data_IF_868052538359
#
_entry.id   IF_868052538359
#
_cell.length_a   1.000
_cell.length_b   1.000
_cell.length_c   1.000
_cell.angle_alpha   90.00
_cell.angle_beta   90.00
_cell.angle_gamma   90.00
#
_symmetry.space_group_name_H-M   'P 1'
#
loop_
_entity.id
_entity.type
_entity.pdbx_description
1 polymer ?
#
# COMPACT_ATOMS: atom_id res chain seq x y z
N UNK A 1 -2.18 14.46 -11.97
CA UNK A 1 -3.45 15.37 -11.57
C UNK A 1 -3.20 14.67 -10.26
N UNK A 2 -3.12 15.67 -9.49
CA UNK A 2 -2.51 15.64 -7.74
C UNK A 2 -4.09 15.52 -7.12
N UNK A 3 -3.99 14.19 -6.14
CA UNK A 3 -4.85 13.76 -5.35
C UNK A 3 -4.84 14.22 -3.97
N UNK A 4 -5.75 14.68 -3.42
CA UNK A 4 -6.17 15.21 -1.88
C UNK A 4 -6.10 14.23 -1.12
N UNK A 5 -5.71 13.64 -0.92
CA UNK A 5 -5.65 12.38 -0.17
C UNK A 5 -5.66 12.69 1.68
N UNK A 6 -6.63 12.96 2.60
CA UNK A 6 -6.56 13.23 3.60
C UNK A 6 -6.57 11.96 4.37
N UNK A 7 -5.50 11.15 5.19
CA UNK A 7 -5.83 10.37 6.16
C UNK A 7 -6.22 10.20 7.23
N UNK A 8 -7.20 8.92 7.32
CA UNK A 8 -8.10 9.35 8.48
C UNK A 8 -6.94 8.92 10.34
N UNK A 9 -7.95 10.26 10.85
CA UNK A 9 -7.07 9.63 12.38
C UNK A 9 -7.20 8.37 12.80
N UNK A 10 -6.09 7.29 13.78
CA UNK A 10 -5.83 6.31 14.04
C UNK A 10 -7.09 5.51 14.80
N UNK A 11 -8.07 6.54 15.47
CA UNK A 11 -9.14 6.30 16.03
C UNK A 11 -9.94 5.57 15.00
N UNK A 12 -10.13 6.01 13.92
CA UNK A 12 -10.92 5.27 12.81
C UNK A 12 -10.73 3.83 12.26
N UNK A 13 -11.96 3.32 12.29
CA UNK A 13 -12.02 2.03 11.86
C UNK A 13 -12.13 1.65 10.85
N UNK A 14 -11.42 0.79 9.66
CA UNK A 14 -11.85 0.38 7.99
C UNK A 14 -13.33 -0.56 8.53
N UNK A 15 -14.04 0.06 7.63
CA UNK A 15 -15.37 -0.60 7.71
C UNK A 15 -15.78 -1.28 7.05
N UNK A 16 -16.24 -2.97 7.59
CA UNK A 16 -16.68 -3.87 7.00
C UNK A 16 -17.86 -3.67 6.12
N UNK A 17 -18.15 -3.66 4.96
CA UNK A 17 -19.26 -3.81 4.15
C UNK A 17 -19.53 -5.03 3.94
N UNK A 18 -20.32 -5.23 3.91
CA UNK A 18 -21.26 -6.38 3.00
C UNK A 18 -21.60 -6.28 1.77
N UNK A 19 -22.00 -6.99 1.13
CA UNK A 19 -22.66 -6.70 -0.45
C UNK A 19 -23.77 -5.55 -0.58
N UNK A 20 -24.46 -5.82 0.28
CA UNK A 20 -25.68 -4.92 0.78
C UNK A 20 -25.05 -3.14 1.05
N UNK A 21 -23.89 -3.30 1.81
CA UNK A 21 -23.07 -1.96 2.38
C UNK A 21 -23.05 -0.78 0.67
N UNK A 22 -21.72 -2.13 0.15
CA UNK A 22 -21.46 -1.81 -1.08
C UNK A 22 -22.88 -1.43 -2.41
N UNK A 23 -23.65 -2.07 -2.14
CA UNK A 23 -24.59 -1.58 -3.69
C UNK A 23 -25.55 -0.31 -2.73
N UNK A 24 -25.58 -0.15 -1.48
CA UNK A 24 -26.01 1.09 -1.36
C UNK A 24 -25.26 2.10 -1.38
N UNK A 25 -23.98 2.19 -0.72
CA UNK A 25 -22.92 3.60 -1.22
C UNK A 25 -22.68 3.77 -2.97
N UNK A 26 -22.67 2.51 -3.77
CA UNK A 26 -23.07 2.84 -5.33
C UNK A 26 -24.19 3.62 -5.55
N UNK A 27 -25.50 3.52 -4.97
CA UNK A 27 -26.53 3.58 -5.27
C UNK A 27 -26.83 5.79 -4.89
N UNK A 28 -25.79 5.53 -3.81
CA UNK A 28 -25.52 7.11 -3.47
C UNK A 28 -24.61 8.06 -4.45
N UNK A 29 -24.11 7.75 -5.57
CA UNK A 29 -22.85 7.79 -6.79
C UNK A 29 -24.20 8.58 -7.73
N UNK A 30 -25.20 7.91 -8.23
CA UNK A 30 -26.11 8.52 -9.20
C UNK A 30 -27.18 9.03 -8.66
N UNK A 31 -28.17 9.97 -9.27
CA UNK A 31 -28.96 10.56 -8.82
C UNK A 31 -28.88 11.31 -7.81
N UNK A 32 -27.77 12.04 -7.18
CA UNK A 32 -27.24 12.42 -6.26
C UNK A 32 -28.14 13.88 -6.11
N UNK A 33 -27.80 14.99 -7.22
CA UNK A 33 -28.35 16.19 -7.14
C UNK A 33 -29.05 16.91 -6.54
N UNK A 34 -30.09 16.68 -6.23
CA UNK A 34 -31.35 17.24 -5.06
C UNK A 34 -30.99 17.15 -3.59
N UNK A 35 -30.16 15.77 -3.58
CA UNK A 35 -28.93 16.22 -1.93
C UNK A 35 -28.12 17.01 -1.74
N UNK A 36 -27.40 16.92 -2.76
CA UNK A 36 -25.46 17.34 -3.18
C UNK A 36 -25.72 18.71 -3.22
N UNK A 37 -26.65 19.35 -4.54
CA UNK A 37 -26.51 20.87 -4.53
C UNK A 37 -27.11 21.69 -3.62
N UNK A 38 -26.22 22.62 -3.45
CA UNK A 38 -26.57 24.16 -2.37
C UNK A 38 -26.02 23.19 -0.75
N UNK A 39 -25.63 22.17 -0.60
CA UNK A 39 -25.50 21.56 0.82
C UNK A 39 -24.35 21.71 0.89
N UNK A 40 -23.72 21.47 2.06
CA UNK A 40 -22.48 21.41 2.89
C UNK A 40 -22.00 19.87 3.14
N UNK A 41 -22.59 19.06 2.77
CA UNK A 41 -22.15 17.25 2.68
C UNK A 41 -20.74 17.15 3.01
N UNK A 42 -20.00 16.58 3.64
CA UNK A 42 -19.06 16.11 3.32
C UNK A 42 -19.06 14.89 1.94
N UNK A 43 -18.00 14.68 0.82
CA UNK A 43 -18.53 13.96 0.21
C UNK A 43 -16.88 13.71 0.00
N UNK A 44 -16.81 12.78 -0.48
CA UNK A 44 -15.54 12.20 -1.38
C UNK A 44 -15.55 10.70 -2.82
N UNK A 45 -14.66 11.09 -3.28
CA UNK A 45 -14.68 10.44 -4.57
C UNK A 45 -14.01 8.74 -4.34
N UNK A 46 -14.64 7.79 -4.61
CA UNK A 46 -13.59 6.60 -4.71
C UNK A 46 -12.81 6.31 -5.26
N UNK A 47 -12.65 6.99 -6.62
CA UNK A 47 -11.72 6.74 -7.61
C UNK A 47 -10.36 7.54 -7.71
N UNK A 48 -10.57 8.68 -6.96
CA UNK A 48 -9.19 9.58 -6.53
C UNK A 48 -9.11 9.73 -5.37
N UNK A 49 -9.54 9.11 -4.32
CA UNK A 49 -9.17 9.22 -3.04
C UNK A 49 -9.65 10.79 -2.67
N UNK A 50 -10.08 11.94 -3.35
CA UNK A 50 -10.36 13.23 -2.62
C UNK A 50 -11.76 13.22 -1.66
N UNK A 51 -11.23 13.59 -0.31
CA UNK A 51 -12.29 14.52 0.23
C UNK A 51 -12.72 16.17 0.10
N UNK A 52 -14.38 16.11 -0.21
CA UNK A 52 -14.32 17.73 -0.60
C UNK A 52 -16.09 18.09 0.79
N UNK A 53 -15.84 19.33 0.38
CA UNK A 53 -17.90 19.46 0.46
C UNK A 53 -18.77 19.60 -0.75
N UNK A 54 -19.63 19.39 -0.88
CA UNK A 54 -20.67 19.00 -1.65
C UNK A 54 -20.79 20.42 -3.00
N UNK A 55 -20.49 21.84 -2.31
CA UNK A 55 -20.80 23.01 -2.57
C UNK A 55 -19.33 22.95 -3.63
N UNK A 56 -18.34 21.92 -3.64
CA UNK A 56 -17.37 22.22 -4.37
C UNK A 56 -17.76 22.12 -5.79
N UNK A 57 -18.89 21.22 -5.82
CA UNK A 57 -18.90 20.36 -7.25
C UNK A 57 -19.88 21.40 -8.54
N UNK A 58 -19.20 21.15 -9.44
CA UNK A 58 -20.02 22.35 -10.28
C UNK A 58 -19.89 21.59 -11.73
N UNK A 59 -19.38 20.29 -11.90
CA UNK A 59 -20.17 19.85 -13.27
C UNK A 59 -20.94 18.76 -12.60
N UNK A 60 -22.16 18.32 -13.67
CA UNK A 60 -22.86 16.81 -13.35
C UNK A 60 -23.50 16.88 -14.73
N UNK A 61 -23.49 15.02 -14.99
CA UNK A 61 -23.87 14.48 -15.78
C UNK A 61 -25.53 14.28 -15.68
N UNK A 62 -26.13 14.79 -17.08
CA UNK A 62 -27.34 15.07 -17.08
C UNK A 62 -28.12 13.84 -17.20
N UNK A 63 -28.98 13.50 -15.83
CA UNK A 63 -30.13 12.41 -16.44
C UNK A 63 -31.41 12.46 -16.83
N UNK A 64 -32.40 11.54 -17.02
CA UNK A 64 -33.59 12.09 -17.89
C UNK A 64 -34.86 12.43 -16.75
N UNK A 65 -34.80 12.52 -15.17
CA UNK A 65 -35.26 12.77 -14.40
C UNK A 65 -35.13 14.04 -13.84
N UNK A 66 -33.76 14.80 -13.91
CA UNK A 66 -33.29 15.76 -13.64
C UNK A 66 -32.36 15.22 -12.63
N UNK A 67 -32.60 14.04 -12.03
CA UNK A 67 -31.80 14.00 -10.58
C UNK A 67 -30.30 13.65 -11.30
N UNK A 68 -29.90 15.12 -11.47
CA UNK A 68 -28.41 14.59 -12.06
C UNK A 68 -27.16 13.63 -11.32
N UNK A 69 -26.17 12.81 -12.22
CA UNK A 69 -25.02 12.58 -11.82
C UNK A 69 -24.14 13.26 -11.07
N UNK A 70 -23.31 13.66 -9.78
CA UNK A 70 -22.09 14.16 -9.62
C UNK A 70 -21.14 13.67 -10.10
N UNK A 71 -20.64 14.96 -10.68
CA UNK A 71 -19.00 14.49 -11.28
C UNK A 71 -18.42 14.97 -10.54
N UNK A 72 -16.90 14.06 -9.47
CA UNK A 72 -16.00 14.70 -9.13
C UNK A 72 -14.95 16.06 -9.61
N UNK A 73 -14.68 17.13 -8.45
CA UNK A 73 -14.20 18.32 -9.22
C UNK A 73 -12.97 18.02 -9.10
N UNK A 74 -12.34 17.31 -9.05
CA UNK A 74 -10.50 16.48 -8.82
C UNK A 74 -10.52 15.26 -9.90
N UNK A 75 -11.45 14.54 -10.59
CA UNK A 75 -10.94 13.61 -11.30
C UNK A 75 -11.95 13.22 -12.30
N UNK A 76 -13.19 14.37 -11.95
CA UNK A 76 -14.10 14.15 -13.35
C UNK A 76 -15.05 12.88 -13.32
N UNK A 77 -14.85 11.95 -12.24
CA UNK A 77 -15.55 10.83 -12.94
C UNK A 77 -17.05 10.84 -11.74
N UNK A 78 -17.66 9.82 -11.90
CA UNK A 78 -19.40 9.70 -11.68
C UNK A 78 -19.17 8.96 -10.16
N UNK A 79 -18.21 9.18 -9.16
CA UNK A 79 -17.80 8.24 -7.80
C UNK A 79 -17.96 8.90 -6.69
N UNK A 80 -18.84 9.94 -6.64
CA UNK A 80 -19.12 10.98 -5.81
C UNK A 80 -19.87 10.13 -4.42
N UNK A 81 -19.89 10.08 -3.35
CA UNK A 81 -20.51 9.56 -2.35
C UNK A 81 -20.82 10.08 -1.44
N UNK A 82 -21.23 10.54 -0.84
CA UNK A 82 -21.35 11.46 0.49
C UNK A 82 -21.96 10.90 2.17
N UNK A 83 -21.67 11.68 2.74
CA UNK A 83 -21.44 11.32 4.49
C UNK A 83 -22.80 11.00 4.60
N UNK A 84 -23.34 9.73 5.32
CA UNK A 84 -24.53 9.34 5.61
C UNK A 84 -24.39 8.90 7.66
N UNK A 85 -25.54 8.84 7.93
CA UNK A 85 -25.48 8.01 9.83
C UNK A 85 -24.90 7.02 9.32
N UNK A 86 -25.40 6.69 8.46
CA UNK A 86 -25.47 4.71 8.41
C UNK A 86 -23.49 4.59 7.77
N UNK A 87 -23.09 5.45 7.16
CA UNK A 87 -21.59 5.36 6.62
C UNK A 87 -21.05 6.89 6.36
N UNK A 88 -20.18 7.22 7.25
CA UNK A 88 -19.44 8.22 7.69
C UNK A 88 -18.38 8.03 6.66
N UNK A 89 -18.31 9.34 6.43
CA UNK A 89 -17.13 9.49 5.18
C UNK A 89 -15.75 9.66 5.83
N UNK A 90 -14.62 8.29 5.12
CA UNK A 90 -13.41 8.05 5.57
C UNK A 90 -12.67 7.93 4.31
N UNK A 91 -11.06 8.21 4.46
CA UNK A 91 -10.31 7.58 3.40
C UNK A 91 -10.34 6.22 3.40
N UNK A 92 -10.44 5.54 4.71
CA UNK A 92 -10.65 3.87 4.77
C UNK A 92 -11.78 3.56 3.70
N UNK A 93 -12.78 3.85 3.93
CA UNK A 93 -13.96 4.18 2.97
C UNK A 93 -13.97 3.91 1.88
N UNK A 94 -13.44 5.06 1.41
CA UNK A 94 -13.46 5.49 0.25
C UNK A 94 -12.05 4.24 -0.72
N UNK A 95 -10.53 4.04 0.35
CA UNK A 95 -10.07 3.05 -0.30
C UNK A 95 -10.77 1.62 -0.76
N UNK A 96 -11.63 1.42 0.35
CA UNK A 96 -12.36 -0.21 0.09
C UNK A 96 -12.94 -0.33 -0.89
N UNK A 97 -13.93 0.83 -1.19
CA UNK A 97 -14.82 1.55 -2.82
C UNK A 97 -13.27 1.05 -3.78
N UNK A 98 -12.52 1.56 -4.10
CA UNK A 98 -11.77 2.01 -4.90
C UNK A 98 -11.03 0.46 -4.92
N UNK A 99 -10.74 -0.36 -3.81
CA UNK A 99 -10.31 -1.74 -4.23
C UNK A 99 -11.29 -2.39 -4.56
N UNK A 100 -12.62 -2.53 -4.67
CA UNK A 100 -13.81 -3.21 -4.92
C UNK A 100 -14.41 -2.91 -6.62
N UNK A 101 -14.46 -1.54 -6.94
CA UNK A 101 -15.10 -1.32 -8.01
C UNK A 101 -13.31 -1.03 -8.65
N UNK A 102 -12.81 -0.96 -8.90
CA UNK A 102 -11.77 -0.26 -9.59
C UNK A 102 -10.44 -0.85 -9.18
N UNK A 103 -10.36 -2.31 -8.80
CA UNK A 103 -9.46 -3.40 -8.45
C UNK A 103 -8.58 -3.83 -9.76
N UNK A 104 -9.51 -3.82 -11.00
CA UNK A 104 -8.29 -4.36 -12.26
C UNK A 104 -7.35 -2.58 -12.64
N UNK A 105 -7.66 -1.52 -12.37
CA UNK A 105 -6.48 -0.67 -12.20
C UNK A 105 -6.07 -0.34 -11.22
N UNK A 106 -6.23 -0.75 -9.76
CA UNK A 106 -5.39 -0.93 -8.37
C UNK A 106 -4.10 -1.97 -9.20
N UNK A 107 -4.41 -3.03 -9.93
CA UNK A 107 -3.28 -4.39 -10.10
C UNK A 107 -2.73 -3.75 -11.52
N UNK A 108 -3.35 -3.19 -12.23
CA UNK A 108 -1.96 -2.35 -13.54
C UNK A 108 -1.25 -1.56 -12.40
N UNK A 109 -1.87 -0.25 -11.64
CA UNK A 109 -1.14 0.53 -10.85
C UNK A 109 0.33 -0.24 -9.96
N UNK A 110 -0.16 -1.13 -9.07
CA UNK A 110 0.37 -2.22 -8.37
C UNK A 110 1.77 -2.86 -8.84
N UNK A 111 1.04 -3.38 -10.08
CA UNK A 111 2.37 -4.17 -10.92
C UNK A 111 3.85 -3.14 -11.77
N UNK A 112 3.59 -1.45 -11.68
CA UNK A 112 4.38 -0.45 -11.95
C UNK A 112 5.15 0.17 -11.07
N UNK A 113 4.09 -0.09 -10.04
CA UNK A 113 4.41 1.12 -8.79
C UNK A 113 6.06 0.73 -8.10
N UNK A 114 6.64 1.60 -8.16
CA UNK A 114 8.39 1.71 -7.60
C UNK A 114 8.24 2.62 -6.11
N UNK A 115 7.53 3.24 -5.82
CA UNK A 115 6.74 4.41 -4.52
C UNK A 115 5.52 3.55 -4.15
N UNK A 116 5.48 2.84 -2.88
CA UNK A 116 4.35 3.17 -1.79
C UNK A 116 4.84 3.33 -0.48
N UNK A 117 4.09 4.78 0.15
CA UNK A 117 4.27 5.38 1.55
C UNK A 117 4.06 3.92 2.51
N UNK A 118 4.64 4.50 3.63
CA UNK A 118 4.78 3.67 4.93
C UNK A 118 3.35 3.02 5.62
N UNK A 119 3.16 2.18 5.87
CA UNK A 119 1.98 1.16 6.45
C UNK A 119 2.40 0.65 7.28
N UNK A 120 1.58 0.49 8.65
CA UNK A 120 2.11 -0.86 9.43
C UNK A 120 1.13 -1.98 9.35
N UNK A 121 -0.10 -1.33 9.21
CA UNK A 121 -1.24 -2.72 8.97
C UNK A 121 -2.17 -2.41 7.75
N UNK A 122 -3.06 -3.55 7.27
CA UNK A 122 -4.36 -3.39 6.45
C UNK A 122 -5.10 -2.26 6.68
N UNK A 123 -5.44 -1.92 7.99
CA UNK A 123 -6.31 -1.08 8.49
C UNK A 123 -5.89 0.44 8.19
N UNK A 124 -4.08 0.37 8.92
CA UNK A 124 -3.23 1.56 8.39
C UNK A 124 -3.30 1.97 6.98
N UNK A 125 -2.88 0.92 5.90
CA UNK A 125 -2.96 1.25 4.69
C UNK A 125 -4.22 1.57 3.85
N UNK A 126 -4.85 0.97 4.54
CA UNK A 126 -6.68 1.72 3.66
C UNK A 126 -7.05 3.09 4.88
N UNK A 127 -6.75 3.68 6.04
CA UNK A 127 -6.94 4.69 6.02
C UNK A 127 -5.62 5.68 5.88
N UNK A 128 -4.45 5.54 5.40
CA UNK A 128 -3.84 6.51 5.32
C UNK A 128 -3.93 6.96 3.55
N UNK A 129 -5.34 5.56 2.67
CA UNK A 129 -5.59 6.28 1.07
C UNK A 129 -3.99 5.44 0.14
N UNK A 130 -3.43 4.56 0.63
CA UNK A 130 -2.31 4.19 0.29
C UNK A 130 -2.70 3.92 -1.24
N UNK A 131 -3.78 3.17 -1.40
CA UNK A 131 -4.18 2.55 -3.10
C UNK A 131 -4.75 3.62 -3.85
N UNK A 132 -4.68 4.74 -3.03
CA UNK A 132 -4.58 6.03 -3.91
C UNK A 132 -2.84 6.44 -4.42
N UNK A 133 -1.95 6.29 -3.25
CA UNK A 133 -0.78 7.12 -3.22
C UNK A 133 0.18 6.21 -3.63
N UNK A 134 -0.06 5.09 -4.51
CA UNK A 134 1.11 4.55 -5.45
C UNK A 134 1.24 4.69 -6.15
N UNK A 135 2.62 4.75 -6.31
CA UNK A 135 3.43 5.85 -7.63
C UNK A 135 4.18 5.07 -8.62
N UNK A 136 4.73 5.64 -9.76
CA UNK A 136 6.05 5.12 -10.60
C UNK A 136 6.40 6.18 -11.02
N UNK A 137 7.62 6.21 -10.64
CA UNK A 137 8.69 7.61 -11.02
C UNK A 137 9.42 6.62 -12.32
N UNK A 138 9.78 7.13 -13.82
CA UNK A 138 10.04 7.32 -14.56
C UNK A 138 11.71 7.25 -14.59
N UNK A 139 11.99 8.25 -13.65
CA UNK A 139 13.57 7.66 -13.35
C UNK A 139 13.86 6.71 -12.37
N UNK A 140 12.38 5.50 -11.92
CA UNK A 140 13.07 4.44 -11.13
C UNK A 140 13.25 3.57 -12.06
N UNK A 141 13.83 2.36 -11.62
CA UNK A 141 14.33 1.30 -12.16
C UNK A 141 13.94 0.06 -11.05
N UNK A 142 12.80 -0.90 -12.06
CA UNK A 142 12.71 -2.31 -10.95
C UNK A 142 13.97 -3.53 -11.60
N UNK A 143 14.61 -4.00 -10.64
CA UNK A 143 16.20 -4.30 -11.17
C UNK A 143 15.71 -5.52 -10.44
N UNK A 144 14.56 -5.85 -9.44
CA UNK A 144 14.75 -7.30 -9.38
C UNK A 144 13.43 -7.62 -8.09
N UNK A 145 13.28 -8.73 -8.09
CA UNK A 145 12.05 -8.71 -6.92
C UNK A 145 12.94 -10.46 -6.25
N UNK A 146 12.46 -10.14 -4.41
CA UNK A 146 12.66 -11.27 -3.52
C UNK A 146 11.82 -11.19 -2.80
N UNK A 147 11.44 -12.40 -2.11
CA UNK A 147 10.82 -13.12 -1.41
C UNK A 147 11.09 -12.59 0.37
N UNK A 148 10.16 -12.07 1.01
CA UNK A 148 10.43 -11.98 2.77
C UNK A 148 9.51 -13.16 3.46
N UNK A 149 10.36 -13.41 4.66
CA UNK A 149 9.83 -14.11 5.78
C UNK A 149 9.68 -13.32 6.64
N UNK A 150 8.70 -13.41 7.49
CA UNK A 150 8.20 -12.52 8.34
C UNK A 150 8.86 -13.49 9.96
N UNK A 151 9.75 -12.86 10.58
CA UNK A 151 9.98 -13.65 12.00
C UNK A 151 9.55 -13.49 12.80
N UNK A 152 8.34 -12.65 13.20
CA UNK A 152 7.76 -12.35 14.57
C UNK A 152 6.36 -13.23 14.00
N UNK A 153 6.22 -13.87 13.24
CA UNK A 153 5.07 -14.60 13.09
C UNK A 153 5.12 -16.03 13.76
N UNK A 154 3.81 -16.35 14.46
CA UNK A 154 3.31 -17.28 15.08
C UNK A 154 3.68 -19.04 14.18
N UNK A 155 4.59 -19.43 14.80
CA UNK A 155 4.85 -20.30 14.02
C UNK A 155 6.36 -20.39 13.56
N UNK A 156 6.81 -19.25 13.74
CA UNK A 156 7.96 -19.23 12.35
C UNK A 156 9.29 -19.62 14.07
N UNK A 157 9.22 -19.98 14.84
CA UNK A 157 9.77 -20.22 16.52
C UNK A 157 11.54 -20.98 16.23
N UNK A 158 11.72 -20.99 14.61
CA UNK A 158 13.14 -21.55 14.59
C UNK A 158 14.25 -21.55 14.27
N UNK A 159 13.88 -20.35 12.96
CA UNK A 159 14.98 -19.86 12.37
C UNK A 159 15.40 -19.86 11.88
N UNK A 160 15.34 -21.16 11.01
CA UNK A 160 16.23 -22.13 10.07
C UNK A 160 15.40 -22.94 9.26
N UNK A 161 14.85 -22.41 8.24
CA UNK A 161 13.65 -23.57 7.69
C UNK A 161 14.05 -23.23 5.84
N UNK A 162 15.12 -23.00 5.47
CA UNK A 162 15.10 -23.08 4.03
C UNK A 162 14.54 -24.92 3.29
N UNK A 163 14.06 -25.69 4.08
CA UNK A 163 13.57 -27.35 3.81
C UNK A 163 12.26 -27.30 4.50
N UNK A 164 11.58 -26.64 5.04
CA UNK A 164 10.07 -26.58 5.70
C UNK A 164 8.63 -26.19 4.51
N UNK A 165 8.36 -27.22 3.93
CA UNK A 165 6.92 -27.32 3.49
C UNK A 165 5.67 -26.49 4.13
N UNK A 166 5.79 -26.47 5.24
CA UNK A 166 4.84 -25.90 6.33
C UNK A 166 5.01 -24.40 6.54
N UNK A 167 5.75 -23.52 6.27
CA UNK A 167 6.32 -22.31 6.27
C UNK A 167 5.43 -21.39 5.54
N UNK A 168 4.27 -21.77 4.74
CA UNK A 168 3.17 -21.73 3.97
C UNK A 168 2.03 -21.31 4.68
N UNK A 169 1.68 -21.90 5.89
CA UNK A 169 0.74 -22.11 6.28
C UNK A 169 0.86 -20.86 7.66
N UNK A 170 2.12 -20.55 7.97
CA UNK A 170 1.87 -19.32 8.76
C UNK A 170 2.09 -17.65 8.33
N UNK A 171 1.04 -18.14 6.89
CA UNK A 171 0.81 -16.89 5.76
C UNK A 171 -0.86 -16.65 6.57
N UNK A 172 -1.61 -17.63 7.08
CA UNK A 172 -2.86 -17.55 7.29
C UNK A 172 -2.74 -16.78 9.16
N UNK A 173 -1.35 -17.29 9.76
CA UNK A 173 -0.90 -16.84 10.98
C UNK A 173 -0.79 -15.47 11.30
N UNK A 174 0.17 -14.77 10.46
CA UNK A 174 0.58 -13.52 10.85
C UNK A 174 -0.46 -12.90 10.00
N UNK A 175 -0.44 -11.93 11.42
CA UNK A 175 -1.49 -10.80 10.72
C UNK A 175 -1.23 -9.90 9.97
N UNK A 176 -1.20 -8.06 10.34
CA UNK A 176 -1.07 -7.36 9.52
C UNK A 176 0.10 -7.16 8.96
N UNK A 177 0.45 -7.12 7.54
CA UNK A 177 2.16 -6.79 7.22
C UNK A 177 2.57 -5.65 7.12
N UNK A 178 2.99 -5.19 7.75
CA UNK A 178 3.92 -3.61 7.38
C UNK A 178 4.63 -3.71 6.08
N UNK A 179 4.74 -2.01 5.52
CA UNK A 179 5.07 -2.40 4.18
C UNK A 179 5.20 -0.42 4.03
N UNK A 180 5.58 -0.05 2.61
CA UNK A 180 6.12 0.67 1.92
C UNK A 180 7.15 0.71 1.35
N UNK A 181 7.70 1.69 1.36
CA UNK A 181 9.30 2.09 1.20
C UNK A 181 10.06 1.69 1.98
N UNK A 182 11.42 0.91 1.53
CA UNK A 182 12.36 0.06 2.42
C UNK A 182 14.02 0.59 2.16
N UNK A 183 14.54 0.97 3.18
CA UNK A 183 15.87 1.51 3.42
C UNK A 183 16.65 -0.11 3.35
N UNK A 184 17.29 -0.73 2.39
CA UNK A 184 18.34 -2.51 3.29
C UNK A 184 19.43 -1.59 3.63
N UNK A 185 19.75 -2.23 5.03
CA UNK A 185 21.29 -2.65 5.33
C UNK A 185 21.79 -3.25 5.45
N UNK A 186 22.90 -3.69 4.70
CA UNK A 186 24.02 -4.54 4.98
C UNK A 186 24.86 -4.48 6.30
N UNK A 187 25.05 -5.72 7.10
CA UNK A 187 26.16 -5.56 8.18
C UNK A 187 26.54 -6.93 7.56
N UNK A 188 28.05 -6.53 7.94
CA UNK A 188 29.49 -7.81 7.67
C UNK A 188 29.63 -7.84 8.88
N UNK A 189 29.56 -9.11 9.73
CA UNK A 189 30.24 -9.37 10.91
C UNK A 189 28.88 -9.95 12.10
N UNK A 190 29.38 -11.08 12.11
CA UNK A 190 28.52 -12.17 13.12
C UNK A 190 27.44 -11.91 14.29
N UNK A 191 25.87 -11.80 13.91
CA UNK A 191 25.64 -11.93 15.07
C UNK A 191 25.57 -13.42 15.58
N UNK A 192 26.00 -13.94 16.89
CA UNK A 192 26.24 -15.36 17.18
C UNK A 192 24.71 -15.09 18.06
N UNK A 193 24.39 -16.62 17.27
CA UNK A 193 22.74 -17.10 17.55
C UNK A 193 23.20 -18.17 18.70
N UNK A 194 23.01 -17.77 19.92
CA UNK A 194 23.12 -18.98 20.88
C UNK A 194 21.70 -20.31 20.84
N UNK A 195 22.29 -21.10 20.10
CA UNK A 195 21.21 -22.60 20.71
C UNK A 195 22.49 -23.53 20.94
N UNK A 196 21.47 -24.00 21.98
CA UNK A 196 22.12 -25.30 22.47
C UNK A 196 23.39 -25.94 22.02
N UNK A 197 24.68 -24.93 22.73
CA UNK A 197 26.06 -25.39 22.86
C UNK A 197 26.71 -25.36 21.15
N UNK A 198 25.78 -24.67 20.28
CA UNK A 198 26.85 -23.94 18.84
C UNK A 198 26.79 -22.44 18.73
N UNK A 199 27.94 -22.11 18.85
CA UNK A 199 28.59 -20.63 18.05
C UNK A 199 28.03 -20.55 16.28
N UNK A 200 26.76 -20.17 16.03
CA UNK A 200 26.41 -20.30 14.28
C UNK A 200 26.57 -18.67 14.41
N UNK A 201 28.19 -18.43 13.75
CA UNK A 201 28.40 -16.86 13.53
C UNK A 201 27.68 -16.87 12.09
N UNK A 202 26.94 -15.91 11.52
CA UNK A 202 26.31 -15.45 10.40
C UNK A 202 26.90 -14.56 10.09
N UNK A 203 27.75 -14.71 9.03
CA UNK A 203 28.71 -13.46 8.70
C UNK A 203 28.53 -12.56 8.20
N UNK A 204 26.69 -12.62 7.26
CA UNK A 204 26.29 -11.13 7.13
C UNK A 204 24.36 -11.79 7.26
N UNK A 205 23.97 -10.22 7.65
CA UNK A 205 22.46 -9.99 7.29
C UNK A 205 22.22 -8.71 7.22
N UNK A 206 20.44 -9.08 7.21
CA UNK A 206 20.01 -7.89 6.41
C UNK A 206 19.61 -7.34 7.58
N UNK A 207 19.13 -5.79 7.39
CA UNK A 207 18.07 -5.05 7.90
C UNK A 207 17.46 -3.83 7.17
N UNK A 208 16.05 -4.30 7.24
CA UNK A 208 14.93 -3.42 6.41
C UNK A 208 14.19 -2.45 7.58
N UNK A 209 14.42 -1.57 6.78
CA UNK A 209 13.89 -0.13 7.33
C UNK A 209 13.04 0.69 6.63
N UNK A 210 12.13 1.31 7.38
CA UNK A 210 10.49 1.71 6.57
C UNK A 210 11.44 3.43 6.67
N UNK A 211 10.45 4.41 6.51
CA UNK A 211 10.90 5.61 6.01
C UNK A 211 10.80 6.49 7.07
N UNK A 212 9.84 6.01 8.36
CA UNK A 212 10.23 6.25 9.45
C UNK A 212 11.21 6.17 10.61
N UNK A 213 12.10 4.92 9.84
CA UNK A 213 13.17 4.47 11.26
C UNK A 213 13.02 3.45 11.82
N UNK A 214 11.93 2.43 11.20
CA UNK A 214 11.74 1.80 12.09
C UNK A 214 12.03 -0.01 11.27
N UNK A 215 12.34 -0.92 12.42
CA UNK A 215 12.91 -1.56 11.39
C UNK A 215 11.35 -2.82 11.17
N UNK A 216 11.34 -3.23 9.69
CA UNK A 216 10.39 -4.24 9.66
C UNK A 216 11.20 -5.81 9.91
N UNK A 217 9.84 -6.37 10.67
CA UNK A 217 10.18 -7.50 11.46
C UNK A 217 10.03 -8.97 10.13
N UNK A 218 11.07 -8.39 8.96
CA UNK A 218 11.23 -9.25 7.70
C UNK A 218 12.92 -9.65 7.75
N UNK A 219 12.98 -11.01 7.25
CA UNK A 219 14.54 -11.61 6.21
C UNK A 219 14.24 -12.34 4.98
N UNK A 220 15.68 -12.59 4.32
CA UNK A 220 15.21 -12.97 3.06
C UNK A 220 14.92 -14.29 3.37
N UNK A 221 14.20 -14.27 2.49
CA UNK A 221 13.33 -16.07 2.21
C UNK A 221 14.65 -17.10 2.11
N UNK A 222 15.36 -17.07 1.12
CA UNK A 222 16.98 -18.08 1.08
C UNK A 222 18.18 -17.35 0.98
N UNK A 223 18.70 -18.15 0.82
CA UNK A 223 20.50 -17.52 0.80
C UNK A 223 20.69 -17.20 -1.03
N UNK A 224 19.99 -17.91 -1.55
CA UNK A 224 19.85 -17.51 -3.08
C UNK A 224 19.31 -15.92 -3.71
N UNK A 225 18.52 -15.45 -2.04
CA UNK A 225 17.62 -14.23 -2.38
C UNK A 225 18.56 -12.99 -1.60
N UNK A 226 19.44 -13.65 -0.62
CA UNK A 226 20.58 -12.65 0.14
C UNK A 226 22.05 -12.42 -0.77
N UNK A 227 21.85 -13.68 -1.61
CA UNK A 227 23.17 -13.20 -2.67
C UNK A 227 22.60 -12.56 -3.55
N UNK A 228 21.27 -12.18 -4.06
CA UNK A 228 20.92 -10.96 -5.03
C UNK A 228 20.75 -10.29 -4.62
N UNK A 229 20.41 -9.95 -2.95
CA UNK A 229 20.25 -8.52 -2.89
C UNK A 229 21.86 -7.66 -2.54
N UNK A 230 22.67 -8.62 -1.96
CA UNK A 230 24.12 -8.41 -1.51
C UNK A 230 24.65 -7.66 -3.21
N UNK A 231 24.72 -8.69 -4.36
CA UNK A 231 24.93 -8.38 -5.74
C UNK A 231 24.66 -6.94 -6.16
N UNK A 232 23.61 -6.45 -6.19
CA UNK A 232 22.99 -5.12 -6.13
C UNK A 232 23.21 -3.97 -5.46
N UNK A 233 23.05 -4.70 -3.75
CA UNK A 233 23.88 -3.52 -3.06
C UNK A 233 25.25 -3.43 -3.05
N UNK A 234 25.92 -3.94 -3.66
CA UNK A 234 26.80 -3.82 -4.06
C UNK A 234 27.63 -2.84 -5.51
N UNK A 235 26.59 -3.11 -6.46
CA UNK A 235 26.47 -2.78 -7.47
C UNK A 235 26.02 -1.52 -7.29
N UNK A 236 24.71 -1.17 -7.01
CA UNK A 236 23.71 0.45 -6.89
C UNK A 236 24.33 1.09 -5.60
N UNK A 237 24.76 0.79 -4.43
CA UNK A 237 25.17 1.15 -3.20
C UNK A 237 23.35 1.48 -2.60
N UNK A 238 24.14 3.24 -2.04
CA UNK A 238 22.70 3.82 -1.79
C UNK A 238 21.45 4.25 -1.98
N UNK A 239 21.58 3.82 -3.42
CA UNK A 239 20.16 3.96 -4.53
C UNK A 239 19.44 2.74 -4.73
N UNK A 240 20.07 1.69 -3.83
CA UNK A 240 19.26 0.37 -3.83
C UNK A 240 18.12 0.67 -2.69
N UNK A 241 16.86 0.37 -3.44
CA UNK A 241 15.89 0.36 -1.68
C UNK A 241 15.11 -0.50 -2.68
N UNK A 242 14.06 -1.04 -1.29
CA UNK A 242 13.08 -2.09 -1.33
C UNK A 242 11.42 -1.87 -1.41
N UNK A 243 10.95 -1.78 -2.38
CA UNK A 243 9.34 -1.65 -1.93
C UNK A 243 8.26 -2.55 -1.79
N UNK A 244 8.00 -2.33 -0.12
CA UNK A 244 6.58 -4.17 0.17
C UNK A 244 5.37 -3.24 -0.21
N UNK A 245 4.56 -3.62 -1.13
CA UNK A 245 3.72 -2.70 -1.98
C UNK A 245 2.12 -2.56 -1.11
N UNK A 246 1.71 -4.55 -0.49
CA UNK A 246 0.79 -4.52 -0.21
C UNK A 246 0.84 -5.10 1.31
N UNK A 247 0.11 -5.25 2.18
CA UNK A 247 -0.08 -5.66 3.81
C UNK A 247 -0.46 -7.22 3.05
N UNK A 248 -0.71 -7.76 2.17
CA UNK A 248 -0.42 -9.21 1.87
C UNK A 248 0.06 -9.90 1.03
N UNK A 249 1.36 -9.19 0.83
CA UNK A 249 2.64 -9.66 0.10
C UNK A 249 3.27 -9.76 1.28
N UNK A 250 4.11 -11.00 0.57
CA UNK A 250 5.75 -10.82 1.29
C UNK A 250 6.88 -10.54 0.69
N UNK A 251 6.18 -9.61 -0.63
CA UNK A 251 7.30 -9.92 -1.71
C UNK A 251 8.08 -8.41 -1.42
N UNK A 252 8.91 -8.17 -1.43
CA UNK A 252 10.04 -6.98 -2.07
C UNK A 252 10.34 -6.51 -3.11
N UNK A 253 9.85 -5.66 -3.73
CA UNK A 253 10.41 -5.14 -5.30
C UNK A 253 11.63 -4.28 -4.80
N UNK A 254 12.61 -4.49 -5.70
CA UNK A 254 14.13 -4.11 -5.51
C UNK A 254 14.03 -3.12 -6.87
N UNK A 255 14.34 -1.69 -6.13
CA UNK A 255 14.01 -0.43 -6.53
C UNK A 255 15.52 0.45 -6.87
N UNK A 256 16.00 0.93 -7.85
CA UNK A 256 17.10 1.88 -8.30
C UNK A 256 16.57 2.95 -8.87
N UNK A 257 17.11 4.51 -8.07
CA UNK A 257 16.76 5.80 -8.73
C UNK A 257 18.00 5.61 -9.82
N UNK A 258 17.16 5.86 -11.16
CA UNK A 258 18.32 5.84 -12.32
C UNK A 258 19.10 7.08 -12.23
N UNK A 259 20.10 7.42 -12.33
CA UNK A 259 20.67 9.21 -12.19
C UNK A 259 20.62 9.31 -13.70
N UNK A 260 20.28 10.48 -13.56
CA UNK A 260 20.06 11.19 -15.20
C UNK A 260 20.98 11.01 -16.11
N UNK A 261 20.90 9.96 -16.94
CA UNK A 261 22.37 9.87 -18.12
C UNK A 261 23.04 11.36 -18.17
N UNK A 262 24.43 11.03 -17.71
CA UNK A 262 24.86 12.35 -17.67
C UNK A 262 24.77 12.95 -19.74
N UNK A 263 24.34 13.86 -19.83
CA UNK A 263 24.09 15.30 -20.61
C UNK A 263 25.67 15.15 -21.26
N UNK A 264 26.53 14.31 -21.94
CA UNK A 264 27.47 14.41 -22.64
C UNK A 264 27.61 15.91 -23.61
N UNK A 265 28.41 16.42 -23.09
CA UNK A 265 28.16 18.08 -23.39
C UNK A 265 29.60 17.32 -24.12
#
# INVERSE_FOLDING_TARGET
MRRYIVPDEASVEAPHLSYEDKHALNRLTAYGRSMLEGSSLRCGCFHCGSSFVASEIADWMPEEDGADTALCPYCGCDTVVYETKDYPLSTALLSKLYLDWFYTEFEEREKVATYVPTFSTYDDYLRQGIPFLMEHYESDEIVGEVDLFRVDAPGNATGFMHEDSGAWQAKDLAGDEPGGMVKIVVHRGGRDFALEDENIRVGTYFEFIDELGRRLPYELWSPDQEDCVLNLVEKYGTKLRGVILSPSGRTMRLVVKKVPAAACR
#
